data_IF_961000251860
#
_entry.id   IF_961000251860
#
_cell.length_a   1.000
_cell.length_b   1.000
_cell.length_c   1.000
_cell.angle_alpha   90.00
_cell.angle_beta   90.00
_cell.angle_gamma   90.00
#
_symmetry.space_group_name_H-M   'P 1'
#
loop_
_entity.id
_entity.type
_entity.pdbx_description
1 polymer ?
#
# COMPACT_ATOMS: atom_id res chain seq x y z
N UNK A 1 -39.16 -15.37 -38.47
CA UNK A 1 -38.57 -15.64 -37.10
C UNK A 1 -38.90 -14.76 -36.23
N UNK A 2 -39.53 -13.94 -35.59
CA UNK A 2 -40.03 -12.91 -34.75
C UNK A 2 -39.23 -12.45 -33.63
N UNK A 3 -38.17 -11.41 -33.69
CA UNK A 3 -37.56 -11.13 -32.66
C UNK A 3 -38.60 -9.59 -31.59
N UNK A 4 -38.56 -10.33 -30.34
CA UNK A 4 -39.27 -9.23 -29.52
C UNK A 4 -38.61 -8.03 -28.83
N UNK A 5 -38.54 -7.03 -28.93
CA UNK A 5 -37.42 -6.16 -28.55
C UNK A 5 -38.29 -5.54 -27.64
N UNK A 6 -36.73 -5.90 -26.29
CA UNK A 6 -36.92 -5.68 -24.95
C UNK A 6 -37.00 -4.02 -24.60
N UNK A 7 -37.99 -3.53 -24.51
CA UNK A 7 -37.95 -1.79 -23.88
C UNK A 7 -37.05 -1.73 -22.83
N UNK A 8 -35.95 -1.27 -22.29
CA UNK A 8 -35.54 -1.00 -21.43
C UNK A 8 -35.71 0.34 -20.65
N UNK A 9 -36.50 0.49 -19.74
CA UNK A 9 -37.14 1.93 -18.87
C UNK A 9 -35.94 2.77 -18.19
N UNK A 10 -35.34 3.45 -18.77
CA UNK A 10 -34.46 4.23 -17.84
C UNK A 10 -34.88 4.78 -17.32
N UNK A 11 -35.01 4.66 -15.91
CA UNK A 11 -35.49 5.22 -15.15
C UNK A 11 -34.47 6.22 -14.57
N UNK A 12 -34.56 7.16 -14.55
CA UNK A 12 -33.84 8.30 -13.69
C UNK A 12 -34.61 8.92 -12.69
N UNK A 13 -33.60 8.46 -11.86
CA UNK A 13 -33.93 8.96 -10.18
C UNK A 13 -33.11 9.54 -9.90
N UNK A 14 -32.11 10.85 -9.31
CA UNK A 14 -32.56 11.84 -9.11
C UNK A 14 -31.99 12.79 -8.18
N UNK A 15 -31.78 13.57 -8.44
CA UNK A 15 -30.31 14.75 -8.29
C UNK A 15 -31.13 15.41 -6.83
N UNK A 16 -30.66 14.59 -5.46
CA UNK A 16 -31.16 16.19 -4.24
C UNK A 16 -29.86 16.50 -3.48
N UNK A 17 -29.13 17.45 -4.00
CA UNK A 17 -27.97 18.24 -2.89
C UNK A 17 -28.67 18.83 -1.49
N UNK A 18 -28.30 17.86 -0.53
CA UNK A 18 -28.93 18.72 0.71
C UNK A 18 -27.83 18.80 1.87
N UNK A 19 -26.85 19.32 2.36
CA UNK A 19 -27.09 19.72 3.47
C UNK A 19 -25.41 20.38 3.46
N UNK A 20 -25.15 21.69 3.08
CA UNK A 20 -24.58 22.43 3.52
C UNK A 20 -24.22 22.62 5.19
N UNK A 21 -23.16 22.08 5.62
CA UNK A 21 -22.38 23.19 6.87
C UNK A 21 -21.73 22.32 8.19
N UNK A 22 -20.23 23.22 7.83
CA UNK A 22 -19.49 22.04 9.20
C UNK A 22 -18.16 22.60 8.39
N UNK A 23 -17.72 23.96 8.93
CA UNK A 23 -16.60 24.47 8.82
C UNK A 23 -15.76 24.18 9.65
N UNK A 24 -14.97 23.72 10.04
CA UNK A 24 -13.86 23.60 10.65
C UNK A 24 -12.54 23.47 10.15
N UNK A 25 -12.15 25.07 9.35
CA UNK A 25 -10.93 25.94 8.92
C UNK A 25 -10.16 26.16 10.24
N UNK A 26 -9.76 25.21 11.27
CA UNK A 26 -8.77 25.75 12.11
C UNK A 26 -7.81 26.01 11.58
N UNK A 27 -6.97 27.08 11.40
CA UNK A 27 -6.40 28.11 10.96
C UNK A 27 -5.21 28.34 12.38
N UNK A 28 -4.40 27.45 12.42
CA UNK A 28 -3.29 27.38 13.52
C UNK A 28 -2.06 27.89 12.63
N UNK A 29 -2.22 29.52 12.42
CA UNK A 29 -0.85 30.60 12.29
C UNK A 29 0.23 30.10 12.49
N UNK A 30 1.33 29.70 11.76
CA UNK A 30 2.22 28.72 11.83
C UNK A 30 3.02 30.28 12.10
N UNK A 31 4.11 29.67 13.42
CA UNK A 31 5.01 30.53 13.90
C UNK A 31 6.04 31.24 12.86
N UNK A 32 6.74 31.81 12.96
CA UNK A 32 7.66 32.53 11.97
C UNK A 32 8.90 31.77 12.10
N UNK A 33 9.68 30.95 11.98
CA UNK A 33 10.85 30.22 11.77
C UNK A 33 11.65 31.27 12.64
N UNK A 34 12.57 30.99 13.73
CA UNK A 34 13.42 32.05 13.82
C UNK A 34 14.61 31.29 12.39
N UNK A 35 15.65 32.32 12.25
CA UNK A 35 16.72 32.08 11.89
C UNK A 35 17.92 31.27 12.76
N UNK A 36 17.97 30.08 12.40
CA UNK A 36 19.07 29.28 12.99
C UNK A 36 20.41 29.85 12.75
N UNK A 37 21.01 30.53 13.99
CA UNK A 37 22.47 31.02 13.72
C UNK A 37 23.29 29.47 13.06
N UNK A 38 24.65 30.62 11.76
CA UNK A 38 25.46 29.58 11.52
C UNK A 38 26.31 28.48 12.53
N UNK A 39 26.85 27.19 12.61
CA UNK A 39 27.49 26.96 13.76
C UNK A 39 28.88 27.21 13.57
N UNK A 40 29.27 27.86 14.52
CA UNK A 40 30.68 27.80 14.39
C UNK A 40 31.67 27.22 14.18
N UNK A 41 32.83 27.19 13.08
CA UNK A 41 33.88 26.24 12.50
C UNK A 41 34.84 25.51 13.92
N UNK A 42 34.60 23.96 14.07
CA UNK A 42 35.16 23.47 14.97
C UNK A 42 36.10 23.38 14.47
N UNK A 43 37.58 24.22 15.80
CA UNK A 43 38.86 23.95 15.69
C UNK A 43 39.80 22.77 15.63
N UNK A 44 41.00 22.72 14.69
CA UNK A 44 41.74 21.80 14.22
C UNK A 44 41.84 21.06 15.69
N UNK A 45 41.67 20.18 16.03
CA UNK A 45 42.30 19.61 17.81
C UNK A 45 43.97 18.92 17.10
N UNK A 46 44.74 19.19 18.00
CA UNK A 46 45.76 18.97 17.89
C UNK A 46 46.56 17.62 17.94
N UNK A 47 47.46 16.86 17.33
CA UNK A 47 47.61 15.51 17.33
C UNK A 47 48.42 14.76 18.78
N UNK A 48 47.42 14.10 19.36
CA UNK A 48 47.96 13.49 20.66
C UNK A 48 49.47 12.82 20.29
N UNK A 49 50.37 12.78 21.21
CA UNK A 49 51.75 11.89 20.92
C UNK A 49 51.05 10.67 20.69
N UNK A 50 52.05 9.70 20.66
CA UNK A 50 51.98 8.54 20.58
C UNK A 50 52.52 7.86 21.62
N UNK A 51 51.21 7.33 22.40
CA UNK A 51 51.68 6.28 23.51
C UNK A 51 52.49 4.90 23.10
N UNK A 52 53.53 4.62 23.55
CA UNK A 52 53.94 3.14 23.57
C UNK A 52 52.66 2.28 23.89
N UNK A 53 52.51 0.88 22.89
CA UNK A 53 51.63 0.26 23.32
C UNK A 53 52.07 -0.95 24.26
N UNK A 54 51.66 -1.07 25.57
CA UNK A 54 51.83 -2.39 26.05
C UNK A 54 51.63 -3.66 25.36
N UNK A 55 52.05 -4.51 26.03
CA UNK A 55 51.93 -5.98 25.15
C UNK A 55 50.45 -6.68 25.47
N UNK A 56 49.98 -6.82 24.12
CA UNK A 56 48.10 -7.13 24.21
C UNK A 56 48.08 -8.55 24.61
N UNK A 57 47.51 -9.09 26.03
CA UNK A 57 46.88 -9.96 26.45
C UNK A 57 46.30 -10.78 25.12
N UNK A 58 46.54 -12.03 25.09
CA UNK A 58 45.58 -12.74 24.24
C UNK A 58 44.27 -12.47 24.37
N UNK A 59 43.22 -12.44 23.48
CA UNK A 59 41.92 -12.03 23.10
C UNK A 59 41.54 -13.79 22.49
N UNK A 60 40.44 -13.55 23.70
CA UNK A 60 39.90 -14.86 23.51
C UNK A 60 38.56 -14.53 21.91
N UNK A 61 38.82 -15.72 21.75
CA UNK A 61 37.84 -15.67 20.07
C UNK A 61 36.42 -15.50 20.71
N UNK A 62 35.94 -14.61 19.55
CA UNK A 62 34.42 -14.16 19.76
C UNK A 62 33.68 -15.20 19.73
N UNK A 63 32.55 -15.25 20.36
CA UNK A 63 31.62 -17.04 19.64
C UNK A 63 30.78 -16.05 18.52
N UNK A 64 30.76 -17.03 17.93
CA UNK A 64 30.41 -16.89 15.88
C UNK A 64 28.68 -16.70 16.09
N UNK A 65 28.29 -15.48 15.63
CA UNK A 65 26.82 -15.53 15.80
C UNK A 65 25.70 -16.05 15.52
N UNK A 66 24.95 -15.89 16.19
CA UNK A 66 23.63 -17.06 16.47
C UNK A 66 23.32 -17.07 15.07
N UNK A 67 22.45 -18.09 14.25
CA UNK A 67 22.43 -18.03 12.76
C UNK A 67 20.81 -17.11 12.95
N UNK A 68 20.73 -16.53 12.03
CA UNK A 68 19.66 -15.49 11.62
C UNK A 68 18.15 -16.45 11.57
N UNK A 69 17.31 -15.91 12.28
CA UNK A 69 15.74 -16.85 12.22
C UNK A 69 14.94 -16.91 10.53
N UNK A 70 15.02 -17.99 10.66
CA UNK A 70 14.11 -18.35 9.34
C UNK A 70 13.45 -17.49 8.98
N UNK A 71 13.30 -16.81 8.17
CA UNK A 71 11.54 -16.33 7.12
C UNK A 71 10.56 -17.26 7.80
N UNK A 72 9.57 -16.01 8.77
CA UNK A 72 8.26 -16.80 8.80
C UNK A 72 7.72 -17.27 7.59
N UNK A 73 7.20 -18.09 7.34
CA UNK A 73 6.17 -19.17 6.59
C UNK A 73 5.56 -18.09 6.07
N UNK A 74 5.48 -18.20 4.50
CA UNK A 74 4.59 -17.72 3.75
C UNK A 74 2.97 -17.68 4.10
N UNK A 75 2.18 -16.77 4.17
CA UNK A 75 0.75 -16.98 4.37
C UNK A 75 0.28 -17.56 3.70
N UNK A 76 0.02 -19.14 3.89
CA UNK A 76 -0.59 -19.55 2.86
C UNK A 76 -1.53 -19.20 1.41
N UNK A 77 -1.20 -19.34 0.59
CA UNK A 77 -2.89 -18.79 -0.40
C UNK A 77 -3.95 -19.20 0.16
N UNK A 78 -4.59 -18.31 0.13
CA UNK A 78 -5.82 -18.72 1.08
C UNK A 78 -6.90 -19.50 -0.17
N UNK A 79 -6.48 -20.69 -0.15
CA UNK A 79 -7.64 -21.51 -0.87
C UNK A 79 -8.58 -21.57 -0.67
N UNK A 80 -9.69 -20.49 -0.54
CA UNK A 80 -11.18 -20.34 -0.34
C UNK A 80 -11.70 -19.20 -0.30
N UNK A 81 -11.10 -18.24 -1.62
CA UNK A 81 -11.21 -17.23 -1.95
C UNK A 81 -11.66 -17.68 -3.28
N UNK A 82 -12.97 -17.24 -3.72
CA UNK A 82 -13.77 -16.85 -5.26
C UNK A 82 -13.02 -16.17 -5.87
N UNK A 83 -13.08 -16.93 -7.18
CA UNK A 83 -12.10 -15.47 -8.43
C UNK A 83 -12.90 -14.46 -7.98
N UNK A 84 -12.07 -13.31 -8.64
CA UNK A 84 -12.78 -12.18 -8.72
C UNK A 84 -13.58 -11.37 -9.43
N UNK A 85 -14.58 -11.65 -9.55
CA UNK A 85 -16.03 -11.21 -10.25
C UNK A 85 -15.64 -9.61 -11.20
N UNK A 86 -15.22 -8.36 -9.80
CA UNK A 86 -15.13 -7.38 -10.51
C UNK A 86 -14.07 -6.53 -9.36
N UNK A 87 -14.18 -5.35 -10.26
CA UNK A 87 -12.93 -4.66 -9.24
C UNK A 87 -13.49 -2.96 -9.72
N UNK A 88 -13.84 -1.84 -8.70
CA UNK A 88 -14.04 -0.62 -8.92
C UNK A 88 -12.74 0.47 -8.26
N UNK A 89 -12.60 1.06 -9.07
CA UNK A 89 -11.55 1.98 -8.69
C UNK A 89 -11.95 3.75 -8.56
N UNK A 90 -11.77 3.82 -6.81
CA UNK A 90 -11.93 4.87 -6.34
C UNK A 90 -11.34 6.22 -6.69
N UNK A 91 -9.60 5.76 -6.32
CA UNK A 91 -8.71 6.76 -6.92
C UNK A 91 -7.92 6.43 -7.70
N UNK A 92 -7.22 6.58 -8.55
CA UNK A 92 -5.42 6.43 -8.69
C UNK A 92 -4.83 7.57 -8.93
N UNK A 93 -3.06 7.28 -8.65
CA UNK A 93 -2.56 8.44 -8.56
C UNK A 93 -1.28 7.60 -9.21
N UNK A 94 -0.10 8.69 -9.84
CA UNK A 94 0.73 7.97 -10.20
C UNK A 94 1.96 8.01 -9.02
N UNK A 95 2.28 7.04 -8.85
CA UNK A 95 3.79 6.59 -7.75
C UNK A 95 4.97 7.07 -8.05
N UNK A 96 5.69 6.92 -7.57
CA UNK A 96 7.58 7.88 -7.47
C UNK A 96 8.26 6.73 -8.50
N UNK A 97 7.76 6.27 -8.97
CA UNK A 97 8.68 5.43 -10.24
C UNK A 97 7.59 4.90 -11.49
N UNK A 98 8.24 5.40 -12.60
CA UNK A 98 7.69 5.31 -14.19
C UNK A 98 7.21 3.59 -14.17
N UNK A 99 5.65 3.57 -14.58
CA UNK A 99 5.14 2.35 -14.58
C UNK A 99 4.24 2.01 -13.44
N UNK A 100 4.55 2.68 -12.13
CA UNK A 100 3.96 2.39 -11.01
C UNK A 100 2.77 3.23 -10.66
N UNK A 101 1.63 2.51 -10.55
CA UNK A 101 0.08 3.27 -10.23
C UNK A 101 -0.33 3.07 -8.78
N UNK A 102 -0.58 3.83 -8.16
CA UNK A 102 -1.40 3.62 -7.02
C UNK A 102 -2.68 3.84 -6.85
N UNK A 103 -3.84 2.67 -6.63
CA UNK A 103 -5.48 3.10 -7.00
C UNK A 103 -5.57 2.54 -5.81
N UNK A 104 -6.28 2.68 -5.18
CA UNK A 104 -7.38 2.66 -4.20
C UNK A 104 -8.48 2.01 -4.90
N UNK A 105 -9.41 0.91 -4.74
CA UNK A 105 -10.42 -0.04 -4.82
C UNK A 105 -10.79 -1.33 -4.55
N UNK A 106 -11.87 -1.24 -4.73
CA UNK A 106 -13.08 -2.52 -4.31
C UNK A 106 -13.08 -3.54 -4.85
N UNK A 107 -12.26 -4.56 -5.27
CA UNK A 107 -12.29 -6.02 -5.77
C UNK A 107 -13.47 -6.75 -4.80
N UNK A 108 -14.48 -7.59 -5.85
CA UNK A 108 -15.41 -8.00 -5.00
C UNK A 108 -15.08 -9.82 -5.52
N UNK A 109 -15.29 -10.43 -4.62
CA UNK A 109 -15.27 -12.25 -5.56
C UNK A 109 -16.62 -12.34 -4.92
N UNK A 110 -16.15 -13.83 -5.92
CA UNK A 110 -17.40 -14.78 -6.61
C UNK A 110 -18.42 -15.35 -5.34
N UNK A 111 -17.83 -15.28 -4.14
CA UNK A 111 -18.37 -15.87 -2.73
C UNK A 111 -18.85 -14.70 -2.18
N UNK A 112 -18.58 -13.68 -2.52
CA UNK A 112 -19.47 -12.25 -2.37
C UNK A 112 -18.33 -11.77 -0.93
N UNK A 113 -16.95 -12.09 -0.93
CA UNK A 113 -16.09 -11.26 -0.34
C UNK A 113 -15.86 -10.34 -0.85
N UNK A 114 -15.23 -8.92 -0.16
CA UNK A 114 -14.37 -8.01 -0.50
C UNK A 114 -13.02 -7.49 0.08
N UNK A 115 -12.70 -7.43 -1.00
CA UNK A 115 -11.16 -6.72 -0.85
C UNK A 115 -11.21 -5.68 -1.23
N UNK A 116 -10.85 -4.57 0.30
CA UNK A 116 -11.17 -2.77 0.31
C UNK A 116 -9.25 -2.68 0.36
N UNK A 117 -8.59 -2.31 -0.87
CA UNK A 117 -6.73 -1.78 -0.40
C UNK A 117 -6.23 -1.00 -1.45
N UNK A 118 -5.03 -0.28 -1.15
CA UNK A 118 -4.65 0.71 -1.77
C UNK A 118 -3.66 -0.96 -2.69
N UNK A 119 -3.75 -0.14 -4.11
CA UNK A 119 -2.94 -1.31 -4.94
C UNK A 119 -1.69 -0.45 -5.32
N UNK A 120 -1.13 -1.00 -5.32
CA UNK A 120 0.33 -0.90 -6.42
C UNK A 120 0.68 -1.69 -7.27
N UNK A 121 -0.16 -1.06 -8.63
CA UNK A 121 0.52 -1.35 -10.24
C UNK A 121 1.33 -1.08 -10.42
N UNK A 122 2.43 -2.13 -10.85
CA UNK A 122 3.67 -2.01 -11.87
C UNK A 122 3.26 -2.17 -13.55
N UNK A 123 2.76 -1.50 -14.11
CA UNK A 123 1.80 -1.96 -15.35
C UNK A 123 2.90 -2.40 -16.36
N UNK A 124 4.53 -1.90 -16.74
CA UNK A 124 4.99 -2.97 -17.11
C UNK A 124 4.82 -4.38 -16.67
N UNK A 125 4.49 -4.62 -16.00
CA UNK A 125 4.46 -6.64 -15.46
C UNK A 125 3.36 -6.98 -14.79
N UNK A 126 2.63 -6.16 -15.39
CA UNK A 126 0.82 -6.00 -14.63
C UNK A 126 0.99 -6.63 -13.31
N UNK A 127 2.23 -6.60 -12.58
CA UNK A 127 2.32 -6.77 -10.53
C UNK A 127 1.49 -6.20 -10.21
N UNK A 128 0.06 -6.73 -9.35
CA UNK A 128 -0.74 -5.74 -8.20
C UNK A 128 0.63 -6.41 -7.27
N UNK A 129 0.67 -5.26 -6.05
CA UNK A 129 0.57 -5.28 -4.40
C UNK A 129 -0.43 -4.75 -3.73
N UNK A 130 -1.15 -5.31 -3.28
CA UNK A 130 -2.27 -4.71 -2.07
C UNK A 130 -1.37 -3.88 -0.77
N UNK A 131 -1.89 -3.04 -0.67
CA UNK A 131 -1.13 -2.29 1.40
C UNK A 131 -2.81 -1.92 1.33
N UNK A 132 -2.99 -1.56 3.04
CA UNK A 132 -3.57 -1.07 3.56
C UNK A 132 -4.91 -1.49 3.26
N UNK A 133 -4.81 -2.84 3.47
CA UNK A 133 -6.43 -4.06 2.98
C UNK A 133 -6.83 -3.99 3.76
N UNK A 134 -8.35 -4.19 4.02
CA UNK A 134 -9.09 -4.79 4.40
C UNK A 134 -9.98 -6.06 3.61
N UNK A 135 -10.05 -7.37 3.62
CA UNK A 135 -10.94 -8.75 3.11
C UNK A 135 -12.25 -8.92 4.27
N UNK A 136 -12.74 -8.78 3.78
CA UNK A 136 -14.46 -8.56 3.86
C UNK A 136 -14.97 -9.86 3.75
N UNK A 137 -15.66 -10.53 4.24
CA UNK A 137 -17.26 -11.54 4.15
C UNK A 137 -18.48 -10.85 3.68
N UNK A 138 -19.00 -11.67 2.75
CA UNK A 138 -20.57 -10.90 2.10
C UNK A 138 -21.40 -10.30 3.10
N UNK A 139 -20.93 -10.96 4.46
CA UNK A 139 -21.94 -10.38 5.71
C UNK A 139 -20.98 -9.05 6.30
N UNK A 140 -20.27 -8.60 5.62
CA UNK A 140 -19.44 -7.61 5.92
C UNK A 140 -18.18 -7.48 7.19
N UNK A 141 -18.18 -8.63 7.86
CA UNK A 141 -17.18 -9.53 8.98
C UNK A 141 -16.07 -9.42 8.50
N UNK A 142 -14.78 -8.86 8.88
CA UNK A 142 -13.76 -8.68 8.50
C UNK A 142 -12.99 -10.25 8.82
N UNK A 143 -12.31 -10.60 7.60
CA UNK A 143 -11.50 -11.83 7.53
C UNK A 143 -10.47 -11.60 8.03
N UNK A 144 -9.77 -10.44 7.04
CA UNK A 144 -8.32 -10.23 6.95
C UNK A 144 -7.73 -8.99 6.72
N UNK A 145 -6.76 -8.10 7.48
CA UNK A 145 -6.69 -6.73 7.33
C UNK A 145 -5.02 -6.96 7.10
N UNK A 146 -4.24 -5.67 6.94
CA UNK A 146 -2.94 -5.15 7.60
C UNK A 146 -2.36 -4.33 6.11
N UNK A 147 -1.42 -4.04 6.73
CA UNK A 147 -0.83 -2.91 5.87
C UNK A 147 0.09 -3.27 4.48
N UNK A 148 0.10 -4.47 4.87
CA UNK A 148 1.02 -4.99 3.72
C UNK A 148 0.88 -6.24 3.22
N UNK A 149 0.35 -6.83 2.07
CA UNK A 149 -0.03 -8.25 1.54
C UNK A 149 1.56 -8.78 1.03
N UNK A 150 2.18 -9.80 1.64
CA UNK A 150 3.46 -10.04 1.52
C UNK A 150 4.14 -10.57 0.03
N UNK A 151 2.98 -11.12 -0.61
CA UNK A 151 3.25 -11.04 -2.17
C UNK A 151 2.50 -10.33 -2.54
N UNK A 152 3.39 -9.82 -4.10
CA UNK A 152 2.91 -9.32 -5.37
C UNK A 152 1.83 -10.80 -6.32
N UNK A 153 1.20 -10.40 -6.73
CA UNK A 153 0.54 -11.40 -7.71
C UNK A 153 0.34 -10.70 -9.02
N UNK A 154 -0.05 -11.62 -10.01
CA UNK A 154 -0.05 -11.54 -11.54
C UNK A 154 -2.24 -11.50 -11.64
N UNK A 155 -2.61 -10.51 -11.69
CA UNK A 155 -4.02 -10.89 -11.90
C UNK A 155 -4.46 -12.01 -12.79
N UNK A 156 -5.16 -13.41 -12.19
CA UNK A 156 -5.38 -14.55 -12.54
C UNK A 156 -6.95 -14.27 -12.74
N UNK A 157 -7.92 -13.03 -12.25
CA UNK A 157 -9.23 -13.14 -12.78
C UNK A 157 -9.94 -12.18 -13.13
N UNK A 158 -11.26 -11.78 -13.75
CA UNK A 158 -12.01 -11.05 -14.47
C UNK A 158 -11.75 -9.54 -13.72
N UNK A 159 -11.64 -9.53 -12.34
CA UNK A 159 -11.66 -8.54 -11.32
C UNK A 159 -10.19 -7.79 -12.05
N UNK A 160 -9.21 -8.70 -11.13
CA UNK A 160 -7.81 -8.02 -11.21
C UNK A 160 -7.50 -7.42 -12.57
N UNK A 161 -7.83 -8.45 -13.86
CA UNK A 161 -7.92 -7.77 -14.82
C UNK A 161 -8.22 -6.29 -15.20
N UNK A 162 -9.78 -5.93 -14.95
CA UNK A 162 -10.25 -5.30 -14.63
C UNK A 162 -9.62 -3.87 -14.15
N UNK A 163 -9.32 -4.26 -12.69
CA UNK A 163 -8.46 -3.23 -11.90
C UNK A 163 -7.04 -2.79 -12.73
N UNK A 164 -5.99 -3.69 -13.25
CA UNK A 164 -4.78 -3.35 -13.99
C UNK A 164 -5.30 -2.74 -15.26
N UNK A 165 -5.94 -2.83 -16.28
CA UNK A 165 -6.91 -2.32 -17.29
C UNK A 165 -7.09 -0.93 -17.28
N UNK A 166 -7.67 -0.51 -16.09
CA UNK A 166 -8.35 1.22 -15.82
C UNK A 166 -7.34 1.93 -15.06
N UNK A 167 -6.18 1.15 -14.22
CA UNK A 167 -5.39 1.75 -13.36
C UNK A 167 -4.12 2.69 -14.49
N UNK A 168 -3.87 1.37 -15.59
CA UNK A 168 -3.01 1.45 -16.10
C UNK A 168 -2.91 2.07 -17.89
N UNK A 169 -4.07 2.26 -18.27
CA UNK A 169 -4.96 3.50 -19.44
C UNK A 169 -5.36 4.52 -19.02
#
# INVERSE_FOLDING_TARGET
MQRPHLAVALTLVGLTCAACNGNNVSSNPAAPSQPVAPAAPSQPVAPAAPVAAAPAAPVAAAPAPAPAPAPAPAPAASSGGGYPAGASISHTASGDKPGLVISSATVSYTDGDTLVADFRIYCPTQMIRPTNYTLKTAGGAVKKQGSWWSQAFRPNGAGEQSLVSQACN
#
